data_IF_788527116774
#
_entry.id   IF_788527116774
#
_cell.length_a   1.000
_cell.length_b   1.000
_cell.length_c   1.000
_cell.angle_alpha   90.00
_cell.angle_beta   90.00
_cell.angle_gamma   90.00
#
_symmetry.space_group_name_H-M   'P 1'
#
loop_
_entity.id
_entity.type
_entity.pdbx_description
1 polymer ?
#
# COMPACT_ATOMS: atom_id res chain seq x y z
N UNK A 1 -12.07 0.20 13.53
CA UNK A 1 -13.64 0.40 12.78
C UNK A 1 -13.35 -1.26 11.81
N UNK A 2 -12.19 -1.46 11.09
CA UNK A 2 -11.70 -2.12 10.44
C UNK A 2 -12.40 -3.92 11.37
N UNK A 3 -11.40 -3.70 12.91
CA UNK A 3 -11.65 -4.88 13.30
C UNK A 3 -12.75 -5.33 13.56
N UNK A 4 -14.35 -4.64 13.53
CA UNK A 4 -15.51 -5.21 13.82
C UNK A 4 -16.11 -5.64 12.53
N UNK A 5 -15.46 -5.61 11.28
CA UNK A 5 -15.91 -6.19 9.55
C UNK A 5 -14.80 -7.44 10.30
N UNK A 6 -13.85 -7.21 10.72
CA UNK A 6 -12.97 -8.67 10.24
C UNK A 6 -13.36 -9.77 11.29
N UNK A 7 -14.00 -9.21 12.62
CA UNK A 7 -14.64 -10.25 13.83
C UNK A 7 -16.41 -10.28 12.90
N UNK A 8 -16.91 -10.26 12.31
CA UNK A 8 -18.26 -10.04 11.88
C UNK A 8 -18.75 -11.63 11.74
N UNK A 9 -19.78 -12.35 12.50
CA UNK A 9 -20.07 -13.07 12.53
C UNK A 9 -20.46 -14.10 10.79
N UNK A 10 -20.61 -13.11 9.82
CA UNK A 10 -20.95 -13.73 8.36
C UNK A 10 -19.27 -13.83 7.99
N UNK A 11 -18.59 -12.92 8.77
CA UNK A 11 -16.70 -13.65 8.06
C UNK A 11 -16.59 -14.29 8.84
N UNK A 12 -17.13 -14.78 9.69
CA UNK A 12 -16.96 -16.56 10.35
C UNK A 12 -16.15 -17.56 9.23
N UNK A 13 -15.14 -18.15 8.75
CA UNK A 13 -14.64 -19.37 8.25
C UNK A 13 -14.69 -18.51 6.87
N UNK A 14 -14.94 -17.55 6.08
CA UNK A 14 -14.57 -17.19 4.78
C UNK A 14 -13.58 -16.29 4.47
N UNK A 15 -13.04 -16.90 3.41
CA UNK A 15 -11.82 -16.06 2.87
C UNK A 15 -11.46 -14.69 2.65
N UNK A 16 -12.51 -14.52 2.21
CA UNK A 16 -12.73 -12.68 2.08
C UNK A 16 -14.54 -12.04 2.35
N UNK A 17 -15.08 -10.95 2.28
CA UNK A 17 -16.13 -10.76 2.87
C UNK A 17 -15.87 -9.73 2.00
N UNK A 18 -17.08 -9.54 1.37
CA UNK A 18 -17.82 -7.96 0.87
C UNK A 18 -17.57 -7.43 1.60
N UNK A 19 -17.44 -5.50 1.92
CA UNK A 19 -17.44 -4.16 2.70
C UNK A 19 -18.29 -2.95 1.68
N UNK A 20 -18.28 -2.15 2.30
CA UNK A 20 -18.48 -1.01 1.55
C UNK A 20 -17.97 0.33 2.43
N UNK A 21 -16.48 0.66 1.49
CA UNK A 21 -15.87 1.92 2.21
C UNK A 21 -16.79 3.36 1.38
N UNK A 22 -17.31 3.63 2.35
CA UNK A 22 -17.96 5.33 1.73
C UNK A 22 -18.90 4.49 1.12
N UNK A 23 -18.82 4.99 -0.62
CA UNK A 23 -19.60 4.74 -1.77
C UNK A 23 -19.63 3.78 -2.27
N UNK A 24 -17.95 3.02 -2.07
CA UNK A 24 -17.41 1.72 -3.10
C UNK A 24 -17.70 0.77 -2.23
N UNK A 25 -17.81 -0.41 -3.13
CA UNK A 25 -17.90 -1.98 -2.79
C UNK A 25 -16.02 -1.89 -3.00
N UNK A 26 -16.19 -2.97 -1.90
CA UNK A 26 -14.69 -3.15 -1.73
C UNK A 26 -14.90 -4.86 -1.42
N UNK A 27 -13.89 -5.82 -1.22
CA UNK A 27 -13.37 -6.59 -0.56
C UNK A 27 -12.37 -6.83 0.59
N UNK A 28 -12.79 -7.05 1.96
CA UNK A 28 -11.66 -7.63 2.57
C UNK A 28 -11.52 -9.23 2.88
N UNK A 29 -10.08 -9.47 2.41
CA UNK A 29 -9.36 -10.87 2.09
C UNK A 29 -8.80 -10.56 3.81
N UNK A 30 -9.22 -12.50 3.72
CA UNK A 30 -8.93 -12.79 5.50
C UNK A 30 -7.89 -13.80 5.54
N UNK A 31 -7.95 -14.84 4.33
CA UNK A 31 -7.15 -15.85 4.25
C UNK A 31 -5.47 -15.40 3.78
N UNK A 32 -4.60 -15.87 4.52
CA UNK A 32 -3.23 -15.24 4.56
C UNK A 32 -2.32 -15.85 3.17
N UNK A 33 -3.02 -16.91 2.55
CA UNK A 33 -2.62 -17.52 1.20
C UNK A 33 -3.07 -16.98 -0.02
N UNK A 34 -4.28 -16.42 0.57
CA UNK A 34 -4.74 -15.22 -0.37
C UNK A 34 -4.37 -13.85 -0.36
N UNK A 35 -4.23 -13.22 0.80
CA UNK A 35 -2.90 -12.14 0.88
C UNK A 35 -1.97 -12.35 0.04
N UNK A 36 -1.33 -13.63 0.33
CA UNK A 36 -0.29 -13.03 -0.14
C UNK A 36 0.13 -13.57 -1.90
N UNK A 37 -0.69 -14.27 -2.26
CA UNK A 37 -1.12 -13.93 -3.64
C UNK A 37 -1.49 -13.41 -4.21
N UNK A 38 -2.12 -11.72 -3.60
CA UNK A 38 -2.48 -10.31 -4.52
C UNK A 38 -1.53 -9.89 -3.95
N UNK A 39 -0.48 -10.09 -2.85
CA UNK A 39 0.76 -8.90 -2.14
C UNK A 39 1.41 -9.00 -2.57
N UNK A 40 2.00 -10.50 -3.43
CA UNK A 40 3.16 -10.72 -3.78
C UNK A 40 3.28 -11.34 -5.23
N UNK A 41 2.21 -12.75 -5.03
CA UNK A 41 2.29 -13.52 -6.87
C UNK A 41 1.91 -12.15 -8.01
N UNK A 42 0.77 -11.64 -7.31
CA UNK A 42 0.05 -10.76 -8.54
C UNK A 42 0.39 -9.63 -8.76
N UNK A 43 1.35 -9.13 -7.54
CA UNK A 43 1.65 -7.52 -7.25
C UNK A 43 1.19 -6.36 -8.35
N UNK A 44 1.66 -7.31 -9.52
CA UNK A 44 1.51 -5.96 -10.75
C UNK A 44 0.46 -6.45 -10.97
N UNK A 45 -0.64 -6.66 -10.93
CA UNK A 45 -2.38 -6.23 -11.09
C UNK A 45 -2.62 -5.64 -10.30
N UNK A 46 -2.53 -5.45 -9.07
CA UNK A 46 -2.48 -5.15 -7.78
C UNK A 46 -1.79 -3.98 -7.46
N UNK A 47 -1.13 -3.26 -8.30
CA UNK A 47 -0.09 -2.69 -7.80
C UNK A 47 -0.22 -1.19 -7.17
N UNK A 48 -1.43 -0.79 -7.77
CA UNK A 48 -2.25 0.45 -7.64
C UNK A 48 -3.47 0.44 -6.05
N UNK A 49 -2.91 1.82 -5.05
CA UNK A 49 -4.15 1.49 -4.25
C UNK A 49 -5.50 2.11 -4.82
N UNK A 50 -6.22 2.11 -4.00
CA UNK A 50 -7.49 2.61 -4.23
C UNK A 50 -8.04 4.27 -3.78
N UNK A 51 -6.80 4.75 -3.46
CA UNK A 51 -6.79 6.23 -3.02
C UNK A 51 -6.15 6.49 -3.79
N UNK A 52 -6.03 6.50 -5.16
CA UNK A 52 -4.96 7.45 -5.95
C UNK A 52 -4.90 8.54 -6.30
N UNK A 53 -4.18 9.97 -6.30
CA UNK A 53 -4.57 11.06 -7.21
C UNK A 53 -4.43 10.83 -7.94
N UNK A 54 -4.80 11.81 -8.90
CA UNK A 54 -5.33 11.95 -10.81
C UNK A 54 -3.67 12.94 -10.51
N UNK A 55 -3.06 12.99 -11.72
CA UNK A 55 -1.85 13.50 -12.20
C UNK A 55 -2.46 14.94 -12.93
N UNK A 56 -3.30 14.51 -13.41
CA UNK A 56 -3.68 15.75 -13.83
C UNK A 56 -4.56 16.79 -13.15
N UNK A 57 -5.23 16.37 -12.23
CA UNK A 57 -6.23 16.98 -11.30
C UNK A 57 -5.61 17.23 -10.10
N UNK A 58 -4.29 16.81 -9.74
CA UNK A 58 -3.82 17.08 -8.24
C UNK A 58 -2.42 16.38 -8.81
N UNK A 59 -1.74 17.68 -9.64
CA UNK A 59 0.25 17.56 -9.25
C UNK A 59 0.81 17.03 -7.96
N UNK A 60 0.35 17.75 -6.77
CA UNK A 60 1.08 17.99 -5.32
C UNK A 60 0.54 16.15 -4.84
N UNK A 61 -0.95 15.94 -4.84
CA UNK A 61 -0.97 14.50 -4.49
C UNK A 61 -0.09 13.53 -5.08
N UNK A 62 -0.15 13.48 -6.43
CA UNK A 62 0.47 12.64 -7.54
C UNK A 62 1.84 12.34 -7.20
N UNK A 63 2.77 13.38 -6.64
CA UNK A 63 4.04 13.46 -5.89
C UNK A 63 3.77 12.55 -4.77
N UNK A 64 2.67 12.56 -3.82
CA UNK A 64 3.47 12.10 -2.42
C UNK A 64 3.58 10.68 -2.08
N UNK A 65 4.48 9.81 -2.31
CA UNK A 65 4.25 8.13 -1.88
C UNK A 65 3.25 7.53 -1.51
N UNK A 66 2.33 8.07 -0.69
CA UNK A 66 1.12 7.41 -0.24
C UNK A 66 -0.02 7.94 -1.34
N UNK A 67 0.19 8.05 -2.15
CA UNK A 67 -1.09 8.38 -3.44
C UNK A 67 -0.75 8.22 -4.60
N UNK A 68 0.70 7.81 -5.41
CA UNK A 68 1.63 7.78 -6.40
C UNK A 68 1.17 6.79 -6.87
N UNK A 69 0.58 6.65 -7.94
CA UNK A 69 0.55 5.31 -8.92
C UNK A 69 1.92 4.78 -9.60
N UNK A 70 1.73 3.77 -9.99
CA UNK A 70 2.85 2.84 -10.56
C UNK A 70 2.65 3.15 -12.23
N UNK A 71 3.55 3.85 -12.79
CA UNK A 71 5.50 3.60 -12.43
C UNK A 71 5.94 4.81 -11.26
N UNK A 72 5.28 5.81 -11.35
CA UNK A 72 6.18 7.22 -10.25
C UNK A 72 6.20 6.74 -8.91
N UNK A 73 5.15 5.82 -8.21
CA UNK A 73 5.44 5.35 -6.86
C UNK A 73 6.86 4.52 -6.88
N UNK A 74 7.25 3.74 -8.00
CA UNK A 74 8.80 3.10 -7.79
C UNK A 74 9.39 3.89 -7.87
N UNK A 75 9.73 4.39 -8.66
CA UNK A 75 10.49 5.93 -8.75
C UNK A 75 10.69 6.73 -7.58
N UNK A 76 9.78 6.93 -6.78
CA UNK A 76 9.52 8.14 -5.49
C UNK A 76 10.07 6.99 -4.94
N UNK A 77 9.71 6.10 -4.32
CA UNK A 77 9.88 4.72 -3.54
C UNK A 77 11.75 4.42 -3.76
N UNK A 78 12.61 4.18 -4.83
CA UNK A 78 13.76 4.16 -5.32
C UNK A 78 14.43 4.76 -4.66
N UNK A 79 14.48 6.57 -4.83
CA UNK A 79 15.25 7.78 -4.55
C UNK A 79 14.65 7.77 -2.46
N UNK A 80 13.67 7.19 -2.30
CA UNK A 80 13.78 7.18 -0.37
C UNK A 80 14.04 6.58 -0.01
N UNK A 81 14.27 4.92 -0.84
CA UNK A 81 14.55 3.52 -0.19
C UNK A 81 16.09 4.01 1.02
N UNK A 82 17.22 4.71 0.21
CA UNK A 82 18.47 5.01 0.83
C UNK A 82 18.26 5.45 2.53
N UNK A 83 17.69 6.70 2.51
CA UNK A 83 17.37 7.36 3.51
C UNK A 83 17.05 6.43 4.63
N UNK A 84 15.93 5.29 4.41
CA UNK A 84 15.61 4.52 5.25
C UNK A 84 16.19 3.32 5.55
N UNK A 85 17.69 3.09 5.03
CA UNK A 85 18.49 2.32 5.36
C UNK A 85 19.58 2.57 6.00
N UNK A 86 20.14 1.64 6.78
CA UNK A 86 20.92 1.83 7.95
C UNK A 86 22.28 2.73 7.03
N UNK A 87 22.50 2.28 5.74
CA UNK A 87 23.89 2.64 5.29
C UNK A 87 24.14 4.40 5.68
N UNK A 88 22.98 4.70 5.17
CA UNK A 88 22.78 6.71 5.13
C UNK A 88 23.35 6.86 6.70
N UNK A 89 23.06 6.42 7.31
CA UNK A 89 22.98 6.60 8.88
C UNK A 89 25.08 6.31 9.31
N UNK A 90 25.21 5.93 8.59
CA UNK A 90 26.66 5.25 9.16
C UNK A 90 27.49 6.36 8.02
N UNK A 91 27.08 6.34 7.25
CA UNK A 91 27.84 7.73 5.85
C UNK A 91 27.94 8.86 6.78
N UNK A 92 27.14 9.28 7.48
CA UNK A 92 26.66 10.62 7.99
C UNK A 92 28.08 10.49 9.12
N UNK A 93 28.08 9.03 10.03
CA UNK A 93 28.79 9.54 11.35
C UNK A 93 29.88 9.67 11.13
N UNK A 94 30.81 8.74 9.82
CA UNK A 94 32.22 8.64 9.56
C UNK A 94 32.27 10.19 9.37
N UNK A 95 31.57 10.89 8.46
CA UNK A 95 31.74 12.03 7.72
C UNK A 95 32.14 13.06 9.03
N UNK A 96 31.34 13.37 10.20
CA UNK A 96 31.46 13.86 11.72
C UNK A 96 32.91 13.36 12.47
N UNK A 97 33.28 12.65 11.91
CA UNK A 97 34.80 12.20 12.65
C UNK A 97 35.92 12.04 11.34
#
# INVERSE_FOLDING_TARGET
MVQRWYNHQSANNQPFVGIHVFFRHGILVRDPELIKQVMVKDFNKFSNRSSGADIHNDTLASANIFFAKNPEWRTIRQKLTPVFTSKVRSEEVERFH
#
